data_IF_285925616533
#
_entry.id   IF_285925616533
#
_cell.length_a   1.000
_cell.length_b   1.000
_cell.length_c   1.000
_cell.angle_alpha   90.00
_cell.angle_beta   90.00
_cell.angle_gamma   90.00
#
_symmetry.space_group_name_H-M   'P 1'
#
loop_
_entity.id
_entity.type
_entity.pdbx_description
1 polymer ?
#
# COMPACT_ATOMS: atom_id res chain seq x y z
N UNK A 1 17.35 -26.68 14.48
CA UNK A 1 18.06 -25.88 14.23
C UNK A 1 17.33 -24.88 14.88
N UNK A 2 17.34 -23.85 15.60
CA UNK A 2 17.21 -22.82 16.56
C UNK A 2 17.55 -21.66 15.01
N UNK A 3 16.98 -21.13 14.72
CA UNK A 3 17.91 -19.83 14.04
C UNK A 3 17.04 -18.82 15.59
N UNK A 4 18.45 -17.84 15.58
CA UNK A 4 18.45 -16.56 16.23
C UNK A 4 17.00 -15.89 15.91
N UNK A 5 16.90 -15.13 17.12
CA UNK A 5 15.30 -14.64 16.87
C UNK A 5 16.05 -12.90 16.78
N UNK A 6 17.23 -12.51 16.71
CA UNK A 6 17.76 -11.59 16.77
C UNK A 6 17.63 -10.48 15.37
N UNK A 7 17.20 -9.77 15.29
CA UNK A 7 16.83 -8.32 14.30
C UNK A 7 15.86 -9.05 13.11
N UNK A 8 14.63 -8.74 13.23
CA UNK A 8 13.98 -8.57 12.42
C UNK A 8 13.96 -7.43 11.90
N UNK A 9 14.58 -6.76 10.88
CA UNK A 9 14.65 -5.23 10.22
C UNK A 9 13.47 -5.38 9.55
N UNK A 10 12.63 -4.86 10.28
CA UNK A 10 11.18 -4.55 9.94
C UNK A 10 11.46 -3.36 9.27
N UNK A 11 11.30 -2.84 7.87
CA UNK A 11 11.49 -2.02 7.38
C UNK A 11 9.97 -0.83 7.42
N UNK A 12 9.93 0.24 8.75
CA UNK A 12 8.56 0.46 8.28
C UNK A 12 8.13 1.27 7.54
N UNK A 13 6.94 1.14 6.67
CA UNK A 13 6.63 2.34 5.60
C UNK A 13 6.48 3.26 5.34
N UNK A 14 7.08 4.36 4.91
CA UNK A 14 6.61 5.39 4.82
C UNK A 14 5.43 6.26 4.70
N UNK A 15 4.62 6.84 5.49
CA UNK A 15 3.06 7.49 5.85
C UNK A 15 2.98 8.01 4.07
N UNK A 16 2.17 8.03 3.25
CA UNK A 16 1.52 8.84 2.07
C UNK A 16 0.30 9.45 2.53
N UNK A 17 -0.21 9.19 3.29
CA UNK A 17 -1.53 9.74 4.00
C UNK A 17 -0.89 10.21 5.79
N UNK A 18 -1.81 11.18 6.44
CA UNK A 18 -1.54 11.17 7.61
C UNK A 18 -2.81 10.10 8.44
N UNK A 19 -3.35 10.55 9.68
CA UNK A 19 -4.09 10.04 10.42
C UNK A 19 -5.62 10.56 10.21
N UNK A 20 -5.54 12.14 9.42
CA UNK A 20 -7.38 12.54 8.96
C UNK A 20 -6.71 12.19 7.45
N UNK A 21 -6.78 11.31 7.19
CA UNK A 21 -6.79 10.81 5.47
C UNK A 21 -5.97 11.77 4.53
N UNK A 22 -5.62 13.29 5.43
CA UNK A 22 -4.83 14.34 4.24
C UNK A 22 -3.63 14.01 3.46
N UNK A 23 -3.43 14.53 2.43
CA UNK A 23 -1.89 14.28 1.68
C UNK A 23 -0.94 14.31 2.98
N UNK A 24 0.68 13.21 2.96
CA UNK A 24 1.74 13.52 3.71
C UNK A 24 2.62 13.76 3.06
N UNK A 25 2.75 15.23 2.44
CA UNK A 25 3.74 15.43 1.24
C UNK A 25 5.33 15.29 1.50
N UNK A 26 5.97 15.16 2.92
CA UNK A 26 6.87 14.88 3.54
C UNK A 26 7.03 13.91 3.32
N UNK A 27 6.36 12.10 3.40
CA UNK A 27 6.41 11.45 2.78
C UNK A 27 6.67 10.96 1.35
N UNK A 28 5.48 11.52 1.01
CA UNK A 28 5.58 11.66 -0.63
C UNK A 28 6.74 11.94 -0.97
N UNK A 29 7.45 13.34 -0.63
CA UNK A 29 8.76 13.95 -0.97
C UNK A 29 9.96 12.87 -0.65
N UNK A 30 9.77 12.01 0.20
CA UNK A 30 10.80 11.63 0.88
C UNK A 30 10.78 9.81 -0.06
N UNK A 31 9.47 9.43 -0.93
CA UNK A 31 9.39 8.02 -1.34
C UNK A 31 9.83 8.76 -2.97
N UNK A 32 9.00 10.16 -3.31
CA UNK A 32 9.89 10.26 -4.73
C UNK A 32 11.35 10.68 -4.74
N UNK A 33 12.02 10.97 -3.42
CA UNK A 33 13.87 11.28 -3.68
C UNK A 33 14.32 9.17 -3.86
N UNK A 34 13.98 8.75 -3.53
CA UNK A 34 14.07 7.32 -3.10
C UNK A 34 13.72 7.09 -4.81
N UNK A 35 12.90 6.92 -5.29
CA UNK A 35 12.55 6.75 -6.65
C UNK A 35 14.04 7.61 -7.50
N UNK A 36 13.63 9.08 -7.58
CA UNK A 36 14.77 9.45 -8.19
C UNK A 36 16.45 9.39 -8.18
N UNK A 37 16.68 8.78 -6.69
CA UNK A 37 18.18 8.49 -6.76
C UNK A 37 18.05 6.72 -7.39
N UNK A 38 17.46 6.23 -8.20
CA UNK A 38 17.43 5.16 -9.02
C UNK A 38 16.90 4.97 -10.34
N UNK A 39 16.28 6.50 -10.77
CA UNK A 39 15.89 6.51 -12.06
C UNK A 39 15.66 7.92 -12.54
N UNK A 40 15.51 8.08 -13.69
CA UNK A 40 15.18 9.44 -13.61
C UNK A 40 13.38 9.81 -14.14
N UNK A 41 13.33 10.65 -13.39
CA UNK A 41 11.78 11.23 -13.41
C UNK A 41 11.21 11.34 -14.88
N UNK A 42 11.71 11.67 -16.01
CA UNK A 42 11.97 11.87 -17.69
C UNK A 42 10.99 10.39 -17.91
N UNK A 43 10.89 9.51 -17.73
CA UNK A 43 10.99 8.02 -17.79
C UNK A 43 9.09 8.07 -17.35
N UNK A 44 8.52 9.21 -16.59
CA UNK A 44 7.28 9.38 -16.08
C UNK A 44 6.44 10.33 -17.34
N UNK A 45 5.64 9.66 -17.85
CA UNK A 45 4.45 11.50 -17.85
C UNK A 45 4.01 12.27 -16.92
N UNK A 46 3.63 12.70 -16.91
CA UNK A 46 3.22 13.94 -15.94
C UNK A 46 2.18 13.43 -14.89
N UNK A 47 3.07 13.54 -13.49
CA UNK A 47 1.86 13.06 -12.14
C UNK A 47 2.14 11.47 -12.08
N UNK A 48 2.53 10.59 -13.24
CA UNK A 48 2.62 9.12 -13.65
C UNK A 48 3.11 8.41 -12.33
N UNK A 49 4.41 8.90 -12.22
CA UNK A 49 5.45 9.00 -10.10
C UNK A 49 4.31 8.89 -9.40
N UNK A 50 3.84 10.18 -8.85
CA UNK A 50 2.74 10.66 -7.82
C UNK A 50 2.00 9.35 -7.58
N UNK A 51 1.33 9.18 -8.87
CA UNK A 51 0.47 7.84 -8.93
C UNK A 51 1.12 6.40 -8.28
N UNK A 52 1.91 6.01 -8.77
CA UNK A 52 2.80 4.69 -8.29
C UNK A 52 2.95 4.95 -6.60
N UNK A 53 3.57 5.78 -6.21
CA UNK A 53 3.84 6.34 -4.77
C UNK A 53 2.69 6.31 -4.23
N UNK A 54 1.29 7.18 -4.35
CA UNK A 54 0.14 7.09 -3.42
C UNK A 54 -0.74 5.32 -3.73
N UNK A 55 -0.11 4.90 -4.92
CA UNK A 55 -0.91 3.84 -4.66
C UNK A 55 -0.08 2.89 -4.00
N UNK A 56 1.32 2.78 -3.78
CA UNK A 56 1.99 1.71 -3.16
C UNK A 56 1.31 2.32 -1.59
N UNK A 57 0.93 2.94 -1.31
CA UNK A 57 0.65 3.10 0.21
C UNK A 57 2.23 3.26 1.05
N UNK A 58 3.13 3.69 0.87
CA UNK A 58 4.38 3.48 1.08
C UNK A 58 5.27 2.79 1.37
N UNK A 59 4.94 1.33 1.03
CA UNK A 59 5.48 0.42 0.73
C UNK A 59 6.77 0.46 -0.02
N UNK A 60 7.92 0.22 0.24
CA UNK A 60 9.31 0.48 -1.24
C UNK A 60 8.91 -0.75 -1.73
N UNK A 61 8.81 -1.56 -1.47
CA UNK A 61 8.50 -3.24 -2.12
C UNK A 61 7.74 -3.32 -3.40
N UNK A 62 6.10 -2.85 -2.68
CA UNK A 62 4.89 -2.41 -3.38
C UNK A 62 5.56 -1.44 -4.51
N UNK A 63 5.95 -0.16 -3.85
CA UNK A 63 6.37 1.14 -4.92
C UNK A 63 7.23 0.33 -6.16
N UNK A 64 8.32 -0.56 -5.40
CA UNK A 64 9.21 -1.06 -6.93
C UNK A 64 8.58 -2.36 -7.98
N UNK A 65 7.70 -2.99 -7.59
CA UNK A 65 6.84 -4.03 -8.05
C UNK A 65 6.23 -3.10 -9.15
N UNK A 66 5.22 -2.20 -8.36
CA UNK A 66 4.45 -1.57 -9.59
C UNK A 66 5.37 -0.47 -10.52
N UNK A 67 6.26 -0.14 -9.98
CA UNK A 67 7.00 0.88 -11.47
C UNK A 67 7.89 -0.48 -12.01
N UNK A 68 7.95 -1.33 -11.85
CA UNK A 68 8.50 -2.24 -12.51
C UNK A 68 7.58 -2.90 -13.37
N UNK A 69 6.38 -3.41 -13.16
CA UNK A 69 5.51 -3.93 -13.64
C UNK A 69 5.25 -2.52 -15.18
N UNK A 70 5.07 -1.60 -14.50
CA UNK A 70 4.14 0.15 -15.85
C UNK A 70 5.47 -0.12 -16.84
N UNK A 71 6.74 -0.08 -16.00
CA UNK A 71 8.01 -0.10 -16.74
C UNK A 71 8.12 -1.15 -18.12
N UNK A 72 7.66 -2.46 -17.79
CA UNK A 72 7.02 -3.62 -18.54
C UNK A 72 6.48 -3.25 -19.81
N UNK A 73 5.50 -2.98 -19.56
CA UNK A 73 4.07 -2.49 -19.70
C UNK A 73 4.61 -1.68 -21.35
N UNK A 74 5.76 -0.48 -20.64
CA UNK A 74 5.87 0.62 -21.42
C UNK A 74 7.03 -0.16 -22.72
N UNK A 75 7.63 -1.12 -22.39
CA UNK A 75 8.57 -1.94 -23.07
C UNK A 75 7.98 -2.50 -23.82
N UNK A 76 6.66 -3.30 -23.73
CA UNK A 76 5.86 -4.09 -24.62
C UNK A 76 5.31 -3.42 -25.94
N UNK A 77 5.10 -2.37 -25.90
CA UNK A 77 4.58 -1.17 -26.31
C UNK A 77 5.74 -0.34 -27.44
N UNK A 78 6.46 -0.59 -27.10
CA UNK A 78 7.70 -0.15 -27.31
C UNK A 78 8.34 1.52 -27.21
N UNK A 79 7.76 1.71 -26.04
CA UNK A 79 7.56 3.47 -25.94
C UNK A 79 9.02 3.62 -24.63
N UNK A 80 9.62 4.36 -24.74
CA UNK A 80 10.47 5.35 -23.23
C UNK A 80 9.88 5.86 -22.65
N UNK A 81 8.73 6.03 -22.19
CA UNK A 81 8.05 6.78 -21.08
C UNK A 81 6.95 5.95 -20.79
N UNK A 82 6.82 5.66 -19.41
CA UNK A 82 5.70 4.96 -19.04
C UNK A 82 4.60 6.18 -18.90
N UNK A 83 3.35 5.73 -18.95
CA UNK A 83 1.97 6.62 -19.60
C UNK A 83 0.91 6.21 -18.73
N UNK A 84 -0.28 6.43 -18.98
CA UNK A 84 -1.42 6.82 -17.67
C UNK A 84 -2.12 5.38 -17.94
N UNK A 85 -1.43 4.38 -19.00
CA UNK A 85 -2.33 3.48 -19.23
C UNK A 85 -1.35 1.84 -18.56
N UNK A 86 -0.10 2.40 -18.27
CA UNK A 86 0.85 1.45 -17.53
C UNK A 86 0.80 1.38 -16.67
N UNK A 87 0.50 2.81 -15.79
CA UNK A 87 0.32 2.81 -14.38
C UNK A 87 -1.48 2.20 -13.65
N UNK A 88 -2.11 2.77 -14.42
CA UNK A 88 -3.00 2.15 -14.52
C UNK A 88 -3.24 0.16 -14.03
N UNK A 89 -2.57 -0.79 -15.28
CA UNK A 89 -2.21 -1.46 -15.08
C UNK A 89 -1.45 -2.59 -13.90
N UNK A 90 -1.00 -1.50 -13.64
CA UNK A 90 0.36 -1.78 -12.69
C UNK A 90 -0.56 -1.52 -11.20
N UNK A 91 -1.22 -0.90 -11.02
CA UNK A 91 -2.74 -0.43 -10.62
C UNK A 91 -3.21 -1.26 -9.71
N UNK A 92 -3.84 -1.86 -10.87
CA UNK A 92 -4.85 -3.04 -10.86
C UNK A 92 -4.42 -4.01 -10.49
N UNK A 93 -3.51 -4.34 -11.31
CA UNK A 93 -2.85 -5.93 -10.75
C UNK A 93 -2.57 -6.03 -9.20
N UNK A 94 -1.85 -4.50 -8.59
CA UNK A 94 -1.50 -4.68 -7.26
C UNK A 94 -2.67 -5.16 -6.47
N UNK A 95 -4.18 -4.60 -6.43
CA UNK A 95 -5.52 -4.35 -6.03
C UNK A 95 -5.81 -5.74 -6.11
N UNK A 96 -5.76 -6.53 -7.27
CA UNK A 96 -6.29 -7.98 -7.32
C UNK A 96 -5.38 -8.72 -6.15
N UNK A 97 -4.24 -8.42 -6.43
CA UNK A 97 -3.40 -9.27 -5.23
C UNK A 97 -4.00 -8.95 -3.63
N UNK A 98 -4.19 -7.78 -3.46
CA UNK A 98 -4.70 -7.42 -1.98
C UNK A 98 -5.96 -7.80 -2.31
N UNK A 99 -7.11 -7.79 -2.76
CA UNK A 99 -8.29 -9.01 -3.05
C UNK A 99 -8.19 -9.99 -3.04
N UNK A 100 -7.56 -10.95 -3.04
CA UNK A 100 -6.61 -12.22 -3.05
C UNK A 100 -6.22 -12.46 -1.87
N UNK A 101 -5.78 -11.83 -1.09
CA UNK A 101 -4.98 -11.54 0.48
C UNK A 101 -6.02 -11.21 0.99
N UNK A 102 -7.01 -10.64 1.12
CA UNK A 102 -8.38 -10.41 2.00
C UNK A 102 -9.33 -11.14 1.77
N UNK A 103 -9.36 -12.07 0.63
CA UNK A 103 -10.37 -13.24 0.86
C UNK A 103 -9.65 -14.70 1.32
N UNK A 104 -10.68 -15.25 2.08
CA UNK A 104 -10.44 -16.41 2.81
C UNK A 104 -9.39 -17.41 2.16
N UNK A 105 -8.32 -17.23 2.42
CA UNK A 105 -7.63 -18.15 2.51
C UNK A 105 -7.18 -19.78 3.26
N UNK A 106 -7.68 -20.70 2.03
CA UNK A 106 -7.76 -22.10 2.81
C UNK A 106 -6.51 -22.29 4.24
N UNK A 107 -5.49 -21.78 3.74
CA UNK A 107 -4.41 -21.85 5.12
C UNK A 107 -4.45 -21.28 6.11
N UNK A 108 -5.62 -20.08 6.36
CA UNK A 108 -5.56 -19.24 7.21
C UNK A 108 -5.80 -20.25 8.46
N UNK A 109 -5.19 -19.88 9.89
CA UNK A 109 -5.14 -20.96 10.31
C UNK A 109 -6.46 -20.81 11.63
N UNK A 110 -7.09 -19.57 11.12
CA UNK A 110 -8.46 -18.93 12.04
C UNK A 110 -9.36 -19.05 10.88
N UNK A 111 -10.62 -19.19 10.75
CA UNK A 111 -11.59 -18.83 9.96
C UNK A 111 -11.80 -17.55 10.16
N UNK A 112 -11.40 -16.76 9.87
CA UNK A 112 -11.50 -14.78 9.67
C UNK A 112 -12.06 -14.71 8.57
N UNK A 113 -13.62 -14.07 8.71
CA UNK A 113 -15.01 -13.96 7.51
C UNK A 113 -14.05 -12.84 6.98
N UNK A 114 -14.31 -12.67 5.42
CA UNK A 114 -13.83 -11.20 4.97
C UNK A 114 -14.58 -10.05 5.63
N UNK A 115 -16.06 -10.33 6.07
CA UNK A 115 -17.02 -9.18 6.75
C UNK A 115 -16.14 -8.93 8.11
N UNK A 116 -15.16 -9.93 8.98
CA UNK A 116 -14.76 -9.41 10.07
C UNK A 116 -13.61 -8.76 9.84
N UNK A 117 -12.88 -9.33 8.53
CA UNK A 117 -12.03 -7.85 8.25
C UNK A 117 -12.08 -6.89 7.44
N UNK A 118 -13.04 -6.43 6.84
CA UNK A 118 -13.63 -5.19 6.47
C UNK A 118 -14.58 -4.49 7.80
N UNK A 119 -15.07 -4.58 8.87
CA UNK A 119 -15.64 -4.23 9.28
C UNK A 119 -14.07 -4.02 10.45
N UNK A 120 -13.10 -4.19 10.80
CA UNK A 120 -12.20 -4.04 11.44
C UNK A 120 -11.54 -2.98 10.99
N UNK A 121 -11.50 -3.03 9.18
CA UNK A 121 -10.73 -1.95 7.91
C UNK A 121 -11.44 -1.00 8.46
N UNK A 122 -12.98 -0.90 8.10
CA UNK A 122 -13.47 0.44 8.29
C UNK A 122 -13.18 0.80 9.98
N UNK A 123 -13.34 -0.25 11.03
CA UNK A 123 -12.62 0.99 12.11
C UNK A 123 -11.69 1.40 12.50
N UNK A 124 -10.81 0.85 12.25
CA UNK A 124 -9.25 1.22 11.40
C UNK A 124 -9.44 2.55 11.00
N UNK A 125 -10.28 2.83 9.77
CA UNK A 125 -9.75 3.46 8.92
C UNK A 125 -10.59 5.11 9.71
N UNK A 126 -11.67 4.84 10.74
CA UNK A 126 -12.53 5.52 11.15
C UNK A 126 -11.65 6.13 12.93
N UNK A 127 -10.55 5.48 12.72
CA UNK A 127 -9.92 5.77 13.94
C UNK A 127 -10.25 5.32 15.38
N UNK A 128 -11.00 4.18 15.22
CA UNK A 128 -11.75 3.64 16.77
C UNK A 128 -10.32 3.14 17.55
N UNK A 129 -10.29 3.46 18.99
CA UNK A 129 -9.19 2.85 19.35
C UNK A 129 -9.33 1.25 19.40
N UNK A 130 -10.74 1.12 19.87
CA UNK A 130 -11.50 -0.36 20.15
C UNK A 130 -10.19 -1.06 19.11
N UNK A 131 -10.19 -0.44 17.57
CA UNK A 131 -9.46 -1.57 16.47
C UNK A 131 -8.01 -1.78 17.00
N UNK A 132 -7.70 -1.12 17.31
CA UNK A 132 -6.14 -1.28 17.61
C UNK A 132 -5.82 -2.40 18.91
N UNK A 133 -6.65 -3.13 19.34
CA UNK A 133 -6.78 -3.95 20.46
C UNK A 133 -5.95 -5.21 19.04
N UNK A 134 -5.03 -5.99 19.73
CA UNK A 134 -4.49 -7.13 18.88
C UNK A 134 -5.13 -8.37 18.98
N UNK A 135 -5.67 -8.45 18.11
CA UNK A 135 -6.66 -10.27 17.62
C UNK A 135 -6.25 -10.80 16.39
N UNK A 136 -6.95 -12.07 16.59
CA UNK A 136 -6.58 -12.85 15.53
C UNK A 136 -6.90 -11.94 13.55
N UNK A 137 -8.05 -11.23 14.09
CA UNK A 137 -8.61 -10.48 12.56
C UNK A 137 -7.23 -9.16 12.22
N UNK A 138 -7.07 -8.67 13.31
CA UNK A 138 -5.81 -7.52 13.21
C UNK A 138 -4.39 -8.58 12.84
N UNK A 139 -4.22 -9.69 13.61
CA UNK A 139 -3.15 -10.40 12.68
C UNK A 139 -3.15 -10.73 11.49
N UNK A 140 -4.66 -11.10 11.23
CA UNK A 140 -4.67 -11.71 9.83
C UNK A 140 -4.47 -10.12 8.80
N UNK A 141 -4.96 -9.24 8.95
CA UNK A 141 -5.10 -8.09 8.41
C UNK A 141 -3.45 -7.25 8.32
N UNK A 142 -2.88 -7.52 9.24
CA UNK A 142 -1.47 -7.25 9.12
C UNK A 142 -0.19 -7.91 8.36
N UNK A 143 -0.85 -9.49 8.36
CA UNK A 143 -0.37 -10.64 7.44
C UNK A 143 -0.64 -10.44 5.61
N UNK A 144 -1.70 -10.11 5.74
CA UNK A 144 -2.38 -9.67 4.03
C UNK A 144 -2.17 -8.32 3.99
N UNK A 145 -1.51 -7.60 4.71
CA UNK A 145 -1.10 -5.82 4.76
C UNK A 145 -2.19 -5.23 4.09
N UNK A 146 -3.37 -5.46 4.65
CA UNK A 146 -4.37 -4.60 4.27
C UNK A 146 -4.44 -3.37 5.67
N UNK A 147 -3.58 -3.32 6.06
CA UNK A 147 -3.30 -2.43 7.14
C UNK A 147 -2.08 -2.30 7.74
N UNK A 148 -1.07 -1.39 7.83
CA UNK A 148 0.08 -1.03 8.19
C UNK A 148 0.02 -0.23 9.79
N UNK A 149 1.17 -0.62 10.53
CA UNK A 149 1.62 0.32 11.50
C UNK A 149 2.59 1.12 11.32
N UNK A 150 2.05 2.45 11.67
CA UNK A 150 2.37 3.72 11.28
C UNK A 150 3.42 4.36 12.64
N UNK A 151 5.13 4.12 12.19
CA UNK A 151 5.45 4.71 14.01
C UNK A 151 5.74 6.48 13.29
N UNK A 152 5.03 7.52 14.19
CA UNK A 152 5.37 8.94 13.76
C UNK A 152 5.04 9.48 15.30
N UNK A 153 5.99 8.49 16.77
CA UNK A 153 5.80 9.00 17.77
C UNK A 153 4.65 8.35 18.59
N UNK A 154 3.96 8.34 18.14
CA UNK A 154 2.78 7.80 18.10
C UNK A 154 2.38 6.26 17.95
N UNK A 155 1.90 5.17 18.06
CA UNK A 155 1.54 4.31 17.33
C UNK A 155 0.26 4.17 17.07
N UNK A 156 -0.19 4.12 15.53
CA UNK A 156 -1.44 4.36 15.02
C UNK A 156 -1.29 3.40 13.85
N UNK A 157 -2.72 2.41 13.46
CA UNK A 157 -2.82 1.85 12.48
C UNK A 157 -3.27 2.73 10.99
N UNK A 158 -2.73 2.21 9.97
CA UNK A 158 -2.75 2.81 9.29
C UNK A 158 -3.97 2.15 7.78
N UNK A 159 -4.66 2.43 7.06
CA UNK A 159 -5.46 1.59 6.15
C UNK A 159 -4.57 1.63 4.84
N UNK A 160 -4.16 0.43 4.00
CA UNK A 160 -3.18 0.52 2.89
C UNK A 160 -4.48 1.51 1.99
N UNK A 161 -4.14 2.57 0.78
CA UNK A 161 -4.91 3.34 0.21
C UNK A 161 -5.41 2.56 -1.34
N UNK A 162 -4.90 1.43 -1.33
CA UNK A 162 -5.84 0.75 -2.55
C UNK A 162 -6.76 -0.15 -1.57
N UNK A 163 -6.92 -0.25 -0.43
CA UNK A 163 -7.88 -0.99 0.10
C UNK A 163 -8.87 -0.31 0.90
N UNK A 164 -9.00 1.50 0.92
CA UNK A 164 -9.41 1.93 0.96
C UNK A 164 -10.67 2.18 0.08
N UNK A 165 -9.84 2.62 -1.34
CA UNK A 165 -10.93 2.07 -2.53
C UNK A 165 -11.89 1.52 -2.37
N UNK A 166 -11.63 0.29 -1.43
CA UNK A 166 -12.70 -0.58 -1.59
C UNK A 166 -14.48 -0.13 -0.61
N UNK A 167 -14.02 0.74 0.24
CA UNK A 167 -14.84 1.28 0.77
C UNK A 167 -15.43 2.66 0.78
N UNK A 168 -15.59 2.94 -0.90
CA UNK A 168 -16.17 3.95 -1.41
C UNK A 168 -15.44 5.23 -1.39
N UNK A 169 -14.09 5.60 -0.96
CA UNK A 169 -13.06 6.52 -0.78
C UNK A 169 -12.35 6.67 -2.50
N UNK A 170 -13.69 6.91 -3.50
CA UNK A 170 -12.72 7.34 -4.64
C UNK A 170 -12.49 8.93 -4.70
N UNK A 171 -11.75 9.38 -3.51
CA UNK A 171 -11.25 10.78 -3.22
C UNK A 171 -9.81 10.37 -3.56
N UNK A 172 -9.41 9.39 -3.23
CA UNK A 172 -7.80 9.67 -2.80
C UNK A 172 -6.74 9.22 -3.90
N UNK A 173 -7.48 8.13 -4.62
CA UNK A 173 -6.87 8.24 -5.83
C UNK A 173 -6.93 9.30 -7.40
N UNK A 174 -7.71 9.94 -7.23
CA UNK A 174 -8.27 10.86 -8.47
C UNK A 174 -7.55 11.87 -8.62
N UNK A 175 -6.74 12.37 -7.62
CA UNK A 175 -6.02 13.62 -7.61
C UNK A 175 -5.33 13.68 -9.31
N UNK A 176 -5.79 14.15 -10.19
CA UNK A 176 -5.39 15.07 -11.44
C UNK A 176 -3.69 14.92 -11.26
#
# INVERSE_FOLDING_TARGET
MPFANDCSFVLPDTPVFRQDHTPNEKGRAALQTVLEARMEATLFEQNQMMRLIVASGGNLRDLFALVNYAADTATLRDAETINGDDVMAAIVNLRSDYERRLGQSPYDPETVSYKDKAERLLQIYENDKSAEITDAVLYSLLNARGCARVLNGKRWFGVHPLVVDYFGGSKAISAH
#
